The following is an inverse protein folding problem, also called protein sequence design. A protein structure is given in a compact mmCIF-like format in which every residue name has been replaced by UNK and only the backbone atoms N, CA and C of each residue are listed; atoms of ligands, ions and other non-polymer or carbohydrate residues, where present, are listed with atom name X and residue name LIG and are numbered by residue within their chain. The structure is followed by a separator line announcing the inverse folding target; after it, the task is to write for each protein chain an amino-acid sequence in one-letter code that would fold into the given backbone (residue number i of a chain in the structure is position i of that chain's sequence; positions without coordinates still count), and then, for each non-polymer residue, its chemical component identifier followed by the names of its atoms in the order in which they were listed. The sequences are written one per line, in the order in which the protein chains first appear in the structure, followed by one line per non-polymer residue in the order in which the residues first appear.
data_IF_244892707811
#
_entry.id   IF_244892707811
#
_cell.length_a   1.000
_cell.length_b   1.000
_cell.length_c   1.000
_cell.angle_alpha   90.00
_cell.angle_beta   90.00
_cell.angle_gamma   90.00
#
_symmetry.space_group_name_H-M   'P 1'
#
loop_
_entity.id
_entity.type
_entity.pdbx_description
1 polymer ?
#
# COMPACT_ATOMS: atom_id res chain seq x y z
N UNK A 1 18.65 -6.09 -2.97
CA UNK A 1 17.78 -4.42 -2.92
C UNK A 1 17.42 -4.46 -1.68
N UNK A 2 17.59 -2.93 -0.99
CA UNK A 2 17.68 -3.00 0.78
C UNK A 2 15.98 -2.40 1.15
N UNK A 3 14.96 -2.43 1.63
CA UNK A 3 13.83 -1.54 2.18
C UNK A 3 14.59 -0.25 3.47
N UNK A 4 14.23 0.42 2.25
CA UNK A 4 14.54 1.85 3.16
C UNK A 4 13.05 2.71 4.03
N UNK A 5 12.38 2.03 3.25
CA UNK A 5 10.68 2.26 4.15
C UNK A 5 9.99 1.20 4.18
N UNK A 6 8.96 0.62 4.84
CA UNK A 6 7.77 0.13 5.15
C UNK A 6 6.55 0.55 3.66
N UNK A 7 6.60 -0.47 3.04
CA UNK A 7 5.59 -0.44 1.77
C UNK A 7 4.00 -0.61 2.86
N UNK A 8 2.99 0.52 2.17
CA UNK A 8 1.60 0.54 2.49
C UNK A 8 0.83 0.55 1.61
N UNK A 9 1.48 -0.29 0.30
CA UNK A 9 0.73 -0.78 -0.82
C UNK A 9 -0.61 -1.62 -0.07
N UNK A 10 -1.83 -1.49 -0.66
CA UNK A 10 -3.18 -2.21 0.14
C UNK A 10 -3.68 -1.39 0.98
N UNK A 11 -3.09 -1.24 2.12
CA UNK A 11 -3.37 -0.14 3.49
C UNK A 11 -4.01 1.25 2.71
N UNK A 12 -3.36 2.11 2.39
CA UNK A 12 -3.11 3.80 2.37
C UNK A 12 -3.17 4.05 0.84
N UNK A 13 -3.25 2.71 -0.06
CA UNK A 13 -3.61 3.31 -1.98
C UNK A 13 -4.10 1.81 -2.42
N UNK A 14 -5.07 1.26 -3.66
CA UNK A 14 -5.49 0.83 -4.11
C UNK A 14 -5.44 1.11 -5.64
N UNK A 15 -5.89 0.21 -6.58
CA UNK A 15 -5.62 0.20 -7.92
C UNK A 15 -7.15 -0.84 -8.23
N UNK A 16 -7.93 -0.25 -8.81
CA UNK A 16 -8.84 -0.76 -9.79
C UNK A 16 -8.99 -0.70 -10.51
N UNK A 17 -8.90 -1.51 -11.46
CA UNK A 17 -9.46 -2.00 -12.65
C UNK A 17 -10.65 -1.59 -13.33
N UNK A 18 -10.88 -1.13 -14.52
CA UNK A 18 -11.99 -1.35 -15.00
C UNK A 18 -13.37 -2.56 -15.13
N UNK A 19 -11.99 -3.97 -14.88
CA UNK A 19 -13.06 -4.99 -15.00
C UNK A 19 -13.94 -5.35 -13.80
N UNK A 20 -13.18 -4.17 -12.52
CA UNK A 20 -14.20 -3.92 -11.47
C UNK A 20 -13.01 -4.98 -10.17
N UNK A 21 -11.65 -5.30 -10.71
CA UNK A 21 -10.74 -6.06 -10.08
C UNK A 21 -9.71 -4.79 -9.36
N UNK A 22 -9.84 -5.40 -7.68
CA UNK A 22 -9.03 -4.35 -7.15
C UNK A 22 -7.53 -5.02 -6.51
N UNK A 23 -6.61 -4.05 -6.57
CA UNK A 23 -5.04 -4.38 -6.45
C UNK A 23 -3.74 -3.92 -5.18
N UNK A 24 -3.39 -4.06 -4.61
CA UNK A 24 -2.96 -3.32 -3.91
C UNK A 24 -1.87 -2.29 -4.55
N UNK A 25 -1.20 -2.64 -5.45
CA UNK A 25 -0.28 -1.93 -6.59
C UNK A 25 -0.27 -2.04 -7.62
N UNK A 26 0.07 -1.36 -8.33
CA UNK A 26 0.22 -1.44 -10.01
C UNK A 26 0.75 -2.64 -10.34
N UNK A 27 1.60 -3.06 -9.57
CA UNK A 27 3.00 -3.60 -9.89
C UNK A 27 2.71 -4.97 -9.42
N UNK A 28 1.74 -5.52 -8.02
CA UNK A 28 1.78 -6.84 -7.98
C UNK A 28 0.28 -7.28 -8.95
N UNK A 29 0.77 -8.99 -9.17
CA UNK A 29 -0.10 -9.63 -9.65
C UNK A 29 -1.45 -10.05 -8.92
N UNK A 30 -1.50 -9.89 -7.94
CA UNK A 30 -2.09 -10.70 -6.23
C UNK A 30 -3.10 -9.79 -6.28
N UNK A 31 -4.71 -9.85 -6.81
CA UNK A 31 -6.00 -9.38 -6.56
C UNK A 31 -6.19 -9.48 -5.40
N UNK A 32 -6.86 -8.47 -4.50
CA UNK A 32 -7.51 -8.80 -3.03
C UNK A 32 -9.31 -9.07 -3.46
N UNK A 33 -9.86 -8.88 -4.89
CA UNK A 33 -11.00 -9.13 -4.66
C UNK A 33 -11.33 -8.06 -5.80
N UNK A 34 -12.67 -8.53 -6.04
CA UNK A 34 -13.71 -7.99 -7.25
C UNK A 34 -14.26 -7.03 -6.92
N UNK A 35 -14.94 -6.12 -7.24
CA UNK A 35 -15.86 -5.12 -6.50
C UNK A 35 -17.63 -5.66 -6.39
N UNK A 36 -17.34 -6.66 -7.57
CA UNK A 36 -18.72 -7.21 -7.71
C UNK A 36 -19.55 -7.92 -7.02
N UNK A 37 -18.47 -8.66 -6.60
CA UNK A 37 -18.47 -9.85 -4.83
C UNK A 37 -18.88 -8.75 -3.94
N UNK A 38 -18.84 -7.76 -3.64
CA UNK A 38 -18.90 -7.36 -2.35
C UNK A 38 -19.38 -5.56 -2.56
N UNK A 39 -20.64 -5.75 -3.62
CA UNK A 39 -21.62 -4.83 -3.78
C UNK A 39 -20.78 -3.36 -3.99
N UNK A 40 -19.78 -3.58 -4.34
CA UNK A 40 -19.23 -2.48 -4.22
C UNK A 40 -18.57 -1.55 -3.09
N UNK A 41 -18.83 -2.35 -2.23
CA UNK A 41 -18.18 -1.82 -1.05
C UNK A 41 -16.43 -2.65 -0.78
N UNK A 42 -15.30 -1.56 -1.32
CA UNK A 42 -13.96 -1.73 -1.03
C UNK A 42 -13.35 -1.75 0.28
N UNK A 43 -14.54 -1.36 1.71
CA UNK A 43 -14.05 -1.52 2.70
C UNK A 43 -14.01 -3.17 2.83
N UNK A 44 -15.12 -3.81 2.72
CA UNK A 44 -15.47 -5.18 2.70
C UNK A 44 -14.19 -6.10 1.69
N UNK A 45 -14.02 -5.57 1.09
CA UNK A 45 -12.82 -6.31 0.34
C UNK A 45 -11.59 -6.15 0.99
N UNK A 46 -11.52 -5.15 1.40
CA UNK A 46 -10.01 -5.17 2.29
C UNK A 46 -10.08 -5.46 3.60
N UNK A 47 -11.15 -5.92 4.27
CA UNK A 47 -11.58 -6.31 5.72
C UNK A 47 -11.86 -8.27 5.53
N UNK A 48 -11.79 -8.62 3.91
CA UNK A 48 -11.66 -9.89 3.61
C UNK A 48 -10.21 -10.38 4.03
N UNK A 49 -10.12 -11.96 4.33
CA UNK A 49 -8.94 -13.06 4.68
C UNK A 49 -7.86 -12.63 3.35
N UNK A 50 -8.47 -12.60 2.10
CA UNK A 50 -7.71 -12.70 0.83
C UNK A 50 -7.16 -11.88 1.22
N UNK A 51 -7.78 -10.59 1.51
CA UNK A 51 -6.61 -8.83 1.30
C UNK A 51 -6.01 -8.89 2.68
N UNK A 52 -6.18 -9.49 4.04
CA UNK A 52 -5.70 -9.24 5.07
C UNK A 52 -4.27 -10.39 4.63
N UNK A 53 -4.51 -11.56 4.34
CA UNK A 53 -3.18 -12.57 3.48
C UNK A 53 -2.08 -11.95 2.29
N UNK A 54 -2.95 -10.90 1.56
CA UNK A 54 -2.17 -10.06 0.95
C UNK A 54 -0.75 -9.42 1.21
N UNK A 55 -1.73 -8.58 2.08
CA UNK A 55 -1.48 -7.23 3.09
C UNK A 55 0.16 -7.86 3.50
N UNK A 56 -0.56 -9.02 4.53
CA UNK A 56 0.66 -9.39 5.25
C UNK A 56 1.93 -10.08 4.53
N UNK A 57 1.93 -10.95 3.31
CA UNK A 57 2.72 -11.17 2.71
C UNK A 57 3.82 -9.96 2.28
N UNK A 58 2.71 -9.01 1.47
CA UNK A 58 3.86 -7.21 1.32
C UNK A 58 4.39 -7.09 2.16
N UNK A 59 3.92 -6.84 3.54
CA UNK A 59 4.69 -6.50 4.90
C UNK A 59 6.73 -7.36 5.10
N UNK A 60 5.72 -8.76 5.09
CA UNK A 60 6.66 -9.64 5.24
C UNK A 60 8.16 -9.86 4.42
N UNK A 61 7.62 -9.97 3.04
CA UNK A 61 8.33 -10.01 1.86
C UNK A 61 9.08 -9.18 1.61
N UNK A 62 8.89 -8.06 2.19
CA UNK A 62 10.02 -6.68 2.46
C UNK A 62 10.04 -6.25 1.04
N UNK A 63 8.77 -6.02 0.16
CA UNK A 63 8.68 -4.96 -1.18
C UNK A 63 9.22 -4.21 -0.62
N UNK A 64 10.67 -3.96 -2.38
CA UNK A 64 10.98 -2.99 -2.58
C UNK A 64 10.19 -1.85 -3.67
N UNK A 65 9.73 -0.93 -3.15
CA UNK A 65 9.05 0.10 -4.32
C UNK A 65 9.70 0.48 -4.39
N UNK A 66 9.83 0.66 -6.33
CA UNK A 66 10.94 1.25 -6.95
C UNK A 66 10.24 2.90 -7.26
N UNK A 67 8.80 2.81 -7.30
CA UNK A 67 8.20 4.05 -7.75
C UNK A 67 7.76 5.34 -6.62
N UNK A 68 8.07 6.31 -7.12
CA UNK A 68 8.13 7.17 -6.15
C UNK A 68 6.80 7.59 -6.07
N UNK A 69 5.64 7.38 -6.25
CA UNK A 69 3.92 7.67 -6.03
C UNK A 69 3.87 7.02 -5.16
N UNK A 70 4.59 6.28 -4.68
CA UNK A 70 3.97 5.29 -3.62
C UNK A 70 5.17 5.54 -2.26
N UNK A 71 6.20 6.26 -2.76
CA UNK A 71 7.89 6.11 -1.57
C UNK A 71 6.96 7.54 -0.80
N UNK A 72 6.58 8.43 -1.45
CA UNK A 72 6.07 9.76 -0.84
C UNK A 72 5.06 9.46 0.32
N UNK A 73 3.83 8.73 -0.09
CA UNK A 73 3.00 7.95 1.07
C UNK A 73 3.74 7.32 1.89
N UNK A 74 4.61 6.36 1.50
CA UNK A 74 5.64 5.89 2.85
C UNK A 74 6.26 6.15 3.67
N UNK A 75 6.50 7.56 3.04
CA UNK A 75 7.27 8.64 4.70
C UNK A 75 6.78 9.27 5.14
N UNK A 76 5.67 9.61 4.59
CA UNK A 76 4.31 10.63 5.49
C UNK A 76 3.45 9.92 5.72
N UNK A 77 3.24 8.76 6.22
CA UNK A 77 2.45 7.51 6.81
C UNK A 77 3.37 7.04 7.74
N UNK A 78 4.73 7.18 7.64
CA UNK A 78 5.64 6.18 8.62
C UNK A 78 6.31 7.60 9.62
N UNK A 79 5.56 7.72 11.10
CA UNK A 79 5.53 8.54 12.19
C UNK A 79 6.80 8.09 12.72
N UNK A 80 7.70 7.36 12.24
CA UNK A 80 9.13 7.13 12.64
C UNK A 80 9.84 8.69 11.70
N UNK A 81 9.75 8.42 10.73
CA UNK A 81 10.35 9.37 9.65
C UNK A 81 9.47 10.66 10.34
N UNK A 82 9.06 10.98 10.84
CA UNK A 82 8.63 12.52 11.30
C UNK A 82 9.56 13.23 12.13
N UNK A 83 10.53 13.14 13.06
CA UNK A 83 11.57 14.04 13.43
C UNK A 83 12.67 14.01 12.72
N UNK A 84 12.63 13.10 11.88
CA UNK A 84 14.02 13.04 10.69
C UNK A 84 13.28 14.60 9.44
N UNK A 85 11.86 14.33 9.21
CA UNK A 85 11.24 15.32 8.17
C UNK A 85 11.50 16.42 8.69
N UNK A 86 11.13 16.52 10.21
CA UNK A 86 10.83 18.08 11.16
C UNK A 86 12.33 18.87 11.17
N UNK A 87 13.02 17.99 11.39
CA UNK A 87 14.69 18.62 11.65
C UNK A 87 15.19 18.81 9.89
N UNK A 88 14.76 18.11 9.10
CA UNK A 88 15.15 19.00 7.35
C UNK A 88 13.99 20.01 6.64
N UNK A 89 13.07 19.94 7.52
CA UNK A 89 11.77 21.49 7.42
C UNK A 89 12.64 22.61 8.33
N UNK A 90 12.84 22.55 9.69
CA UNK A 90 13.55 23.97 10.11
C UNK A 90 15.02 23.70 9.77
N UNK A 91 15.84 23.13 9.20
CA UNK A 91 17.06 23.59 7.67
C UNK A 91 16.84 23.94 6.83
N UNK A 92 15.57 24.38 6.46
CA UNK A 92 15.22 25.38 5.30
C UNK A 92 14.84 26.45 5.55
#
# INVERSE_FOLDING_TARGET
QKRLVPCYAGRMKIVLTGNGDVYPCGTLTESLGNVKDYDYDIKEILLSDNAKKILASIQDKKCFCTHECYFMTNILFNPKLYPALTKEYLQL
#
